data_IF_288018558636
#
_entry.id   IF_288018558636
#
_cell.length_a   1.000
_cell.length_b   1.000
_cell.length_c   1.000
_cell.angle_alpha   90.00
_cell.angle_beta   90.00
_cell.angle_gamma   90.00
#
_symmetry.space_group_name_H-M   'P 1'
#
loop_
_entity.id
_entity.type
_entity.pdbx_description
1 polymer ?
#
# COMPACT_ATOMS: atom_id res chain seq x y z
N UNK A 1 -9.17 10.74 -6.91
CA UNK A 1 -8.94 9.60 -6.76
C UNK A 1 -8.19 9.32 -6.05
N UNK A 2 -7.97 8.75 -4.83
CA UNK A 2 -7.37 8.45 -3.66
C UNK A 2 -7.35 7.39 -3.70
N UNK A 3 -5.74 6.49 -3.20
CA UNK A 3 -5.41 5.37 -2.92
C UNK A 3 -5.42 5.65 -1.21
N UNK A 4 -5.90 5.49 -0.43
CA UNK A 4 -6.41 5.90 0.90
C UNK A 4 -5.81 4.18 1.50
N UNK A 5 -4.31 4.31 2.03
CA UNK A 5 -3.59 3.22 3.02
C UNK A 5 -2.81 1.62 2.70
N UNK A 6 -1.67 1.51 2.39
CA UNK A 6 -1.10 0.90 3.30
C UNK A 6 -1.14 0.36 4.09
N UNK A 7 -1.81 -0.85 4.58
CA UNK A 7 -2.59 -0.82 6.30
C UNK A 7 -1.84 -2.04 6.31
N UNK A 8 -1.07 -2.08 7.96
CA UNK A 8 -0.30 -2.90 9.22
C UNK A 8 -1.35 -3.40 9.73
N UNK A 9 -1.61 -4.96 9.47
CA UNK A 9 -2.16 -6.20 10.41
C UNK A 9 -1.30 -7.27 10.52
N UNK A 10 -1.41 -7.54 12.00
CA UNK A 10 -0.68 -8.80 12.45
C UNK A 10 -1.83 -10.30 12.21
N UNK A 11 -1.03 -11.36 11.37
CA UNK A 11 -1.89 -12.59 10.81
C UNK A 11 -2.53 -12.39 9.45
N UNK A 12 -2.58 -13.78 8.82
CA UNK A 12 -2.49 -14.42 7.40
C UNK A 12 -4.38 -14.11 7.21
N UNK A 13 -4.53 -13.92 6.40
CA UNK A 13 -5.82 -14.06 5.34
C UNK A 13 -5.65 -13.26 3.83
N UNK A 14 -5.51 -14.00 3.29
CA UNK A 14 -5.38 -13.51 1.75
C UNK A 14 -6.96 -12.85 1.49
N UNK A 15 -7.27 -11.72 1.35
CA UNK A 15 -8.74 -11.20 1.03
C UNK A 15 -8.65 -10.77 -0.54
N UNK A 16 -8.90 -11.32 -1.86
CA UNK A 16 -9.19 -10.62 -3.11
C UNK A 16 -10.71 -9.96 -2.37
N UNK A 17 -10.27 -8.39 -2.61
CA UNK A 17 -11.43 -7.49 -2.25
C UNK A 17 -11.53 -7.15 -3.73
N UNK A 18 -12.20 -8.36 -4.47
CA UNK A 18 -13.05 -7.71 -6.20
C UNK A 18 -12.32 -6.98 -7.03
N UNK A 19 -11.56 -6.39 -6.94
CA UNK A 19 -11.69 -4.90 -7.45
C UNK A 19 -9.77 -4.47 -7.72
N UNK A 20 -8.69 -4.82 -6.24
CA UNK A 20 -7.73 -3.99 -6.23
C UNK A 20 -6.72 -5.56 -6.30
N UNK A 21 -5.94 -5.16 -7.22
CA UNK A 21 -4.69 -6.91 -7.65
C UNK A 21 -3.47 -5.78 -7.08
N UNK A 22 -3.38 -7.02 -5.89
CA UNK A 22 -1.77 -6.97 -5.26
C UNK A 22 -0.95 -7.65 -5.24
N UNK A 23 0.55 -7.20 -6.08
CA UNK A 23 1.25 -8.62 -5.90
C UNK A 23 2.48 -7.33 -5.33
N UNK A 24 3.35 -8.52 -4.66
CA UNK A 24 3.24 -9.88 -4.33
C UNK A 24 2.66 -10.41 -3.37
N UNK A 25 1.76 -11.34 -3.38
CA UNK A 25 0.76 -11.78 -2.54
C UNK A 25 1.48 -11.99 -0.69
N UNK A 26 2.86 -12.75 -1.37
CA UNK A 26 3.59 -12.62 0.07
C UNK A 26 5.01 -12.51 -0.06
N UNK A 27 5.27 -11.55 0.84
CA UNK A 27 7.11 -11.54 0.39
C UNK A 27 8.34 -11.45 2.00
N UNK A 28 9.21 -12.70 1.81
CA UNK A 28 9.87 -13.07 2.67
C UNK A 28 11.47 -12.48 2.07
N UNK A 29 11.47 -11.30 2.92
CA UNK A 29 12.86 -11.20 2.78
C UNK A 29 13.95 -10.73 3.80
N UNK A 30 15.09 -10.75 3.70
CA UNK A 30 15.93 -10.08 4.60
C UNK A 30 15.75 -9.04 5.49
N UNK A 31 16.38 -8.93 6.61
CA UNK A 31 16.60 -7.17 6.99
C UNK A 31 17.65 -6.55 5.96
N UNK A 32 16.92 -5.42 5.93
CA UNK A 32 18.23 -4.90 5.03
C UNK A 32 17.80 -4.41 3.42
N UNK A 33 16.90 -5.23 3.16
CA UNK A 33 16.37 -5.64 1.79
C UNK A 33 15.36 -4.84 1.27
N UNK A 34 15.22 -4.33 0.17
CA UNK A 34 14.15 -3.43 -0.79
C UNK A 34 13.10 -4.19 -0.85
N UNK A 35 11.94 -3.89 -0.21
CA UNK A 35 10.14 -4.61 -0.54
C UNK A 35 9.64 -3.69 -1.69
N UNK A 36 8.74 -3.96 -2.49
CA UNK A 36 8.08 -3.08 -3.31
C UNK A 36 6.84 -4.28 -3.35
N UNK A 37 5.76 -3.49 -3.08
CA UNK A 37 3.97 -3.67 -3.10
C UNK A 37 3.24 -2.97 -4.56
N UNK A 38 3.17 -3.44 -5.49
CA UNK A 38 2.41 -2.98 -6.40
C UNK A 38 1.16 -3.55 -5.99
N UNK A 39 0.26 -2.14 -6.41
CA UNK A 39 -1.23 -2.40 -6.07
C UNK A 39 -1.91 -1.61 -7.80
N UNK A 40 -2.88 -2.32 -8.17
CA UNK A 40 -3.32 -1.95 -9.51
C UNK A 40 -4.58 -1.87 -8.82
N UNK A 41 -5.77 -0.82 -9.42
CA UNK A 41 -7.41 -0.99 -8.90
C UNK A 41 -8.04 -0.15 -10.07
N UNK A 42 -9.02 -0.99 -10.68
CA UNK A 42 -10.24 -0.24 -11.15
C UNK A 42 -10.85 0.71 -10.64
N UNK A 43 -12.51 0.44 -10.02
CA UNK A 43 -13.67 1.63 -9.60
C UNK A 43 -13.60 0.96 -8.28
N UNK A 44 -12.95 0.83 -7.26
CA UNK A 44 -13.67 0.78 -5.84
C UNK A 44 -13.04 1.13 -4.83
N UNK A 45 -14.15 1.30 -4.23
CA UNK A 45 -13.74 1.85 -2.47
C UNK A 45 -13.84 0.34 -1.83
N UNK A 46 -12.76 0.40 -1.38
CA UNK A 46 -12.28 -0.09 -0.20
C UNK A 46 -11.73 0.15 0.94
N UNK A 47 -12.32 0.17 2.44
CA UNK A 47 -12.35 0.64 3.48
C UNK A 47 -12.47 -0.36 4.59
N UNK A 48 -11.16 -0.83 5.33
CA UNK A 48 -11.59 -1.89 6.32
C UNK A 48 -11.22 -0.94 8.09
N UNK A 49 -12.34 -1.12 8.63
CA UNK A 49 -12.00 -0.19 9.73
C UNK A 49 -10.84 -0.79 11.02
N UNK A 50 -10.86 -0.34 11.72
CA UNK A 50 -9.09 -0.90 12.83
C UNK A 50 -7.87 -0.80 12.02
N UNK A 51 -7.44 -0.62 11.21
CA UNK A 51 -5.92 -0.59 10.48
C UNK A 51 -5.75 0.83 10.86
N UNK A 52 -4.21 0.55 10.65
CA UNK A 52 -3.41 2.15 10.80
C UNK A 52 -2.82 1.93 9.66
N UNK A 53 -3.08 3.90 9.15
CA UNK A 53 -2.35 4.06 7.95
C UNK A 53 -1.03 4.31 7.70
N UNK A 54 -0.44 4.14 6.53
CA UNK A 54 0.72 4.45 5.87
C UNK A 54 1.25 5.74 5.38
N UNK A 55 -0.08 5.83 4.76
CA UNK A 55 -0.27 7.14 3.78
C UNK A 55 -0.65 7.02 2.48
N UNK A 56 -0.71 7.89 1.88
CA UNK A 56 -1.80 7.64 0.68
C UNK A 56 -1.45 8.59 -0.87
N UNK A 57 -1.83 8.16 -1.97
CA UNK A 57 -1.54 8.78 -3.09
C UNK A 57 -2.58 9.79 -3.46
N UNK A 58 -2.79 10.81 -3.61
CA UNK A 58 -4.18 11.56 -4.55
C UNK A 58 -3.58 11.84 -5.73
N UNK A 59 -4.04 11.73 -6.93
CA UNK A 59 -3.77 12.11 -8.17
C UNK A 59 -2.33 12.30 -8.21
N UNK A 60 -1.06 13.31 -7.87
CA UNK A 60 0.35 12.40 -7.95
C UNK A 60 0.91 12.98 -6.86
N UNK A 61 -0.26 13.18 -5.66
CA UNK A 61 0.72 13.96 -4.41
C UNK A 61 0.66 12.90 -3.70
N UNK A 62 1.19 12.99 -2.62
CA UNK A 62 1.83 11.77 -1.70
C UNK A 62 1.98 12.43 -0.60
N UNK A 63 1.12 12.01 0.55
CA UNK A 63 1.10 12.47 2.01
C UNK A 63 1.28 11.15 2.90
N UNK A 64 1.76 11.00 3.97
CA UNK A 64 2.59 10.14 4.43
C UNK A 64 1.56 10.66 6.25
N UNK A 65 1.08 9.59 6.72
CA UNK A 65 1.10 9.30 8.57
C UNK A 65 2.66 9.60 8.85
N UNK A 66 2.34 10.83 9.98
CA UNK A 66 3.14 10.61 11.06
C UNK A 66 4.18 9.69 11.16
N UNK A 67 6.23 9.81 10.75
CA UNK A 67 6.98 8.65 11.02
C UNK A 67 6.64 7.85 9.81
N UNK A 68 6.45 7.54 9.09
CA UNK A 68 5.96 6.83 8.09
C UNK A 68 7.01 6.78 6.78
N UNK A 69 7.44 8.21 6.46
CA UNK A 69 7.93 8.23 5.08
C UNK A 69 9.27 8.21 5.41
N UNK A 70 9.89 7.80 6.61
CA UNK A 70 11.74 7.70 6.85
C UNK A 70 11.83 6.41 6.24
N UNK A 71 10.93 5.23 6.14
CA UNK A 71 10.83 3.98 5.77
C UNK A 71 10.19 3.30 4.53
N UNK A 72 9.36 4.07 3.99
CA UNK A 72 8.23 4.22 2.93
C UNK A 72 8.47 4.75 2.22
N UNK A 73 7.85 4.69 0.71
CA UNK A 73 7.78 5.57 -0.03
C UNK A 73 6.87 5.02 -1.42
N UNK A 74 6.19 5.93 -1.59
CA UNK A 74 4.66 5.82 -2.46
C UNK A 74 5.24 6.22 -3.76
N UNK A 75 5.17 5.26 -5.05
CA UNK A 75 5.48 5.90 -6.44
C UNK A 75 3.93 5.33 -6.79
N UNK A 76 3.91 6.62 -8.59
CA UNK A 76 2.40 5.75 -9.05
C UNK A 76 1.91 7.27 -9.62
N UNK A 77 0.95 7.42 -10.34
CA UNK A 77 0.45 8.20 -11.05
C UNK A 77 -1.05 7.99 -11.06
N UNK A 78 -1.95 8.19 -10.53
CA UNK A 78 -3.75 7.91 -10.04
C UNK A 78 -4.60 9.27 -11.31
N UNK A 79 -3.79 9.96 -11.96
CA UNK A 79 -4.23 11.00 -13.40
C UNK A 79 -4.43 9.88 -14.35
N UNK A 80 -5.68 10.79 -15.31
CA UNK A 80 -5.57 10.20 -16.61
C UNK A 80 -6.65 9.02 -16.30
N UNK A 81 -7.09 8.64 -17.82
CA UNK A 81 -8.23 7.21 -17.81
C UNK A 81 -7.38 5.77 -17.87
N UNK A 82 -6.24 5.92 -17.64
CA UNK A 82 -5.59 4.34 -17.92
C UNK A 82 -5.71 3.34 -16.48
N UNK A 83 -5.49 2.34 -16.26
CA UNK A 83 -5.28 1.75 -15.34
C UNK A 83 -4.28 2.62 -14.13
N UNK A 84 -4.78 1.83 -12.91
CA UNK A 84 -4.35 2.98 -11.68
C UNK A 84 -3.27 2.26 -10.72
N UNK A 85 -1.83 2.73 -10.90
CA UNK A 85 -0.74 1.92 -10.52
C UNK A 85 0.17 2.74 -9.42
N UNK A 86 -0.13 1.82 -8.15
CA UNK A 86 0.52 2.67 -7.30
C UNK A 86 1.55 1.33 -7.04
N UNK A 87 3.16 1.66 -6.82
CA UNK A 87 4.18 0.73 -5.94
C UNK A 87 4.02 1.62 -4.20
N UNK A 88 4.12 0.47 -3.19
CA UNK A 88 4.47 1.30 -2.07
C UNK A 88 5.94 0.45 -2.04
N UNK A 89 6.85 0.89 -1.39
CA UNK A 89 8.59 0.83 -1.15
C UNK A 89 8.74 0.91 0.08
N UNK A 90 9.35 -0.27 0.64
CA UNK A 90 10.10 0.24 1.98
C UNK A 90 11.04 -0.18 1.52
N UNK A 91 12.15 0.63 2.08
CA UNK A 91 13.77 0.95 1.50
C UNK A 91 14.56 0.28 2.85
N UNK A 92 14.31 -0.13 3.33
CA UNK A 92 15.32 -0.87 4.69
C UNK A 92 14.63 -1.85 5.18
N UNK A 93 14.38 -2.52 5.04
CA UNK A 93 13.66 -4.09 5.98
C UNK A 93 14.04 -3.53 7.14
N UNK A 94 13.21 -3.94 8.10
CA UNK A 94 13.27 -4.52 10.02
C UNK A 94 12.10 -5.04 10.24
N UNK A 95 12.92 -6.39 10.70
CA UNK A 95 11.90 -7.31 11.06
C UNK A 95 11.10 -6.70 12.27
N UNK A 96 10.93 -6.47 13.32
CA UNK A 96 11.06 -5.71 14.48
C UNK A 96 9.68 -4.63 14.31
N UNK A 97 9.99 -3.54 12.75
CA UNK A 97 8.65 -2.79 12.59
C UNK A 97 7.82 -2.89 11.66
N UNK A 98 8.46 -3.70 10.44
CA UNK A 98 8.13 -4.03 9.15
C UNK A 98 7.65 -5.02 9.01
N UNK A 99 7.23 -6.25 10.16
CA UNK A 99 6.63 -7.56 9.58
C UNK A 99 5.21 -7.37 9.72
N UNK A 100 4.33 -7.34 8.88
CA UNK A 100 2.87 -6.99 8.79
C UNK A 100 2.87 -7.14 7.53
N UNK A 101 1.01 -7.92 7.94
CA UNK A 101 0.34 -7.93 6.56
C UNK A 101 -0.11 -6.59 6.32
N UNK A 102 0.32 -6.31 4.70
CA UNK A 102 0.41 -4.83 3.71
C UNK A 102 -1.21 -4.72 2.77
N UNK A 103 -2.21 -4.05 3.09
CA UNK A 103 -3.64 -4.02 2.55
C UNK A 103 -3.47 -2.78 1.62
N UNK A 104 -3.68 -3.01 0.25
CA UNK A 104 -3.72 -1.60 -0.15
C UNK A 104 -5.48 -1.05 -0.25
N UNK A 105 -5.89 -0.04 -0.04
CA UNK A 105 -6.95 0.39 -0.39
C UNK A 105 -7.35 1.47 -0.96
N UNK A 106 -8.56 1.64 -1.43
CA UNK A 106 -8.54 2.74 -3.22
C UNK A 106 -9.97 2.99 -2.77
N UNK A 107 -9.97 4.48 -2.80
CA UNK A 107 -11.54 5.52 -3.04
C UNK A 107 -11.71 5.90 -4.24
N UNK A 108 -12.79 6.84 -4.57
CA UNK A 108 -13.37 7.55 -5.26
C UNK A 108 -13.28 8.57 -4.45
N UNK A 109 -12.02 10.34 -4.90
CA UNK A 109 -12.82 11.04 -4.40
C UNK A 109 -13.80 11.96 -4.96
#
# INVERSE_FOLDING_TARGET
MSLDCALQRLNILLINFASVDQTPVEAFRKPGDKVQLVCSHGETNYREPGLKCIGHVNYIDKEYEEGFQKDFIFTGDLSGDKAKNITLTISNLKTSEHSAVYYCAASYA
#
